data_IF_140334352249
#
_entry.id   IF_140334352249
#
_cell.length_a   1.000
_cell.length_b   1.000
_cell.length_c   1.000
_cell.angle_alpha   90.00
_cell.angle_beta   90.00
_cell.angle_gamma   90.00
#
_symmetry.space_group_name_H-M   'P 1'
#
loop_
_entity.id
_entity.type
_entity.pdbx_description
1 polymer ?
#
# COMPACT_ATOMS: atom_id res chain seq x y z
N UNK A 1 -5.77 17.66 0.28
CA UNK A 1 -6.44 17.24 1.56
C UNK A 1 -6.93 18.16 2.66
N UNK A 2 -8.50 17.96 2.68
CA UNK A 2 -9.06 19.14 3.45
C UNK A 2 -9.71 18.86 4.78
N UNK A 3 -9.62 17.42 5.20
CA UNK A 3 -9.95 16.99 6.62
C UNK A 3 -9.40 15.81 6.84
N UNK A 4 -9.77 14.87 7.77
CA UNK A 4 -8.96 13.86 8.27
C UNK A 4 -9.31 12.40 7.37
N UNK A 5 -10.47 12.39 7.49
CA UNK A 5 -11.09 11.24 6.58
C UNK A 5 -10.90 11.29 4.89
N UNK A 6 -10.61 12.71 4.12
CA UNK A 6 -9.76 12.91 2.82
C UNK A 6 -8.49 12.28 2.99
N UNK A 7 -7.67 12.84 3.95
CA UNK A 7 -6.00 12.31 4.25
C UNK A 7 -6.01 10.60 4.53
N UNK A 8 -6.99 10.13 5.11
CA UNK A 8 -7.51 8.70 5.13
C UNK A 8 -7.18 7.92 3.77
N UNK A 9 -8.47 8.48 3.15
CA UNK A 9 -8.50 8.25 1.77
C UNK A 9 -7.79 8.19 0.53
N UNK A 10 -7.24 9.25 0.55
CA UNK A 10 -5.67 9.65 0.16
C UNK A 10 -4.95 8.23 0.35
N UNK A 11 -4.59 8.59 1.69
CA UNK A 11 -3.60 7.85 1.71
C UNK A 11 -3.79 5.96 1.61
N UNK A 12 -4.95 5.13 2.07
CA UNK A 12 -5.06 4.45 1.45
C UNK A 12 -4.77 4.22 0.05
N UNK A 13 -5.70 5.19 -0.72
CA UNK A 13 -5.64 5.36 -2.32
C UNK A 13 -3.98 4.73 -2.46
N UNK A 14 -3.09 5.96 -1.83
CA UNK A 14 -1.58 5.69 -2.20
C UNK A 14 -0.77 4.49 -2.28
N UNK A 15 -1.63 3.62 -1.26
CA UNK A 15 -0.91 2.71 -0.52
C UNK A 15 -1.12 1.10 -1.42
N UNK A 16 -2.53 1.23 -1.95
CA UNK A 16 -3.21 0.54 -3.13
C UNK A 16 -2.43 0.62 -4.17
N UNK A 17 -2.31 2.31 -4.55
CA UNK A 17 -1.40 2.21 -5.82
C UNK A 17 -0.06 1.58 -5.47
N UNK A 18 0.49 1.39 -4.33
CA UNK A 18 1.82 1.30 -4.68
C UNK A 18 2.05 -0.40 -4.65
N UNK A 19 0.78 -1.24 -4.28
CA UNK A 19 0.95 -2.82 -3.96
C UNK A 19 1.08 -3.14 -5.74
N UNK A 20 -0.38 -2.45 -6.25
CA UNK A 20 -0.05 -2.37 -7.76
C UNK A 20 1.07 -2.88 -8.46
N UNK A 21 1.39 -1.38 -8.11
CA UNK A 21 3.15 -0.88 -8.83
C UNK A 21 3.96 -1.90 -8.74
N UNK A 22 3.92 -2.45 -7.02
CA UNK A 22 5.39 -2.92 -7.36
C UNK A 22 5.20 -4.58 -7.88
N UNK A 23 3.40 -5.23 -7.41
CA UNK A 23 2.89 -6.83 -7.80
C UNK A 23 3.50 -6.09 -9.10
N UNK A 24 3.15 -5.34 -10.20
CA UNK A 24 3.74 -5.47 -11.75
C UNK A 24 5.19 -5.22 -11.80
N UNK A 25 5.52 -4.66 -10.99
CA UNK A 25 7.64 -4.60 -11.60
C UNK A 25 8.20 -5.80 -11.05
N UNK A 26 7.18 -7.00 -10.04
CA UNK A 26 7.92 -7.87 -9.70
C UNK A 26 8.46 -8.74 -10.91
N UNK A 27 7.84 -8.63 -11.86
CA UNK A 27 8.01 -9.46 -13.04
C UNK A 27 8.84 -8.85 -13.70
N UNK A 28 9.61 -7.98 -13.71
CA UNK A 28 10.76 -7.27 -14.31
C UNK A 28 11.86 -7.05 -13.52
N UNK A 29 12.08 -7.59 -12.88
CA UNK A 29 13.20 -7.29 -11.48
C UNK A 29 14.15 -8.98 -11.48
N UNK A 30 15.26 -9.12 -11.03
CA UNK A 30 15.93 -10.33 -10.50
C UNK A 30 15.32 -10.54 -9.65
N UNK A 31 15.75 -11.92 -9.46
CA UNK A 31 14.74 -12.96 -8.16
C UNK A 31 15.41 -12.70 -6.75
N UNK A 32 16.43 -11.83 -6.55
CA UNK A 32 16.75 -11.22 -5.11
C UNK A 32 15.92 -10.03 -4.90
N UNK A 33 15.13 -9.23 -6.04
CA UNK A 33 14.80 -7.97 -5.63
C UNK A 33 13.00 -8.69 -5.82
N UNK A 34 12.69 -10.00 -6.33
CA UNK A 34 11.48 -10.43 -6.28
C UNK A 34 11.02 -10.24 -4.79
N UNK A 35 11.66 -10.96 -4.11
CA UNK A 35 11.75 -11.27 -2.37
C UNK A 35 11.48 -10.25 -1.90
N UNK A 36 12.48 -9.08 -2.00
CA UNK A 36 12.64 -7.62 -1.69
C UNK A 36 11.02 -6.93 -1.95
N UNK A 37 10.67 -7.40 -3.00
CA UNK A 37 9.56 -6.64 -3.22
C UNK A 37 8.13 -7.33 -2.84
N UNK A 38 8.94 -8.34 -2.26
CA UNK A 38 7.26 -8.95 -1.60
C UNK A 38 6.89 -8.73 -0.42
N UNK A 39 8.46 -8.12 0.36
CA UNK A 39 8.54 -7.63 1.65
C UNK A 39 7.32 -6.84 1.59
N UNK A 40 8.21 -5.75 0.76
CA UNK A 40 7.62 -4.44 0.72
C UNK A 40 5.91 -4.13 0.29
N UNK A 41 5.27 -4.99 -0.35
CA UNK A 41 4.07 -5.39 -1.11
C UNK A 41 3.34 -5.77 0.17
N UNK A 42 3.67 -6.75 1.15
CA UNK A 42 3.08 -7.02 2.16
C UNK A 42 2.91 -5.85 3.37
N UNK A 43 4.30 -5.16 3.58
CA UNK A 43 3.99 -3.96 4.05
C UNK A 43 2.35 -3.08 3.88
N UNK A 44 2.19 -2.69 2.77
CA UNK A 44 1.29 -1.71 1.93
C UNK A 44 0.35 -2.41 2.02
N UNK A 45 0.08 -3.78 1.97
CA UNK A 45 -1.17 -4.36 2.59
C UNK A 45 -1.54 -3.85 4.16
N UNK A 46 -0.51 -4.40 4.94
CA UNK A 46 -1.05 -3.81 6.15
C UNK A 46 -1.16 -2.58 6.35
N UNK A 47 -0.57 -1.66 5.91
CA UNK A 47 -1.11 -0.48 6.10
C UNK A 47 -2.61 -0.05 5.70
N UNK A 48 -2.79 -0.53 4.51
CA UNK A 48 -4.31 -0.48 3.92
C UNK A 48 -5.43 -0.96 5.08
N UNK A 49 -5.13 -2.49 6.16
CA UNK A 49 -5.49 -2.18 6.71
C UNK A 49 -5.76 -1.70 7.99
N UNK A 50 -4.25 -1.35 8.50
CA UNK A 50 -4.37 -0.32 9.41
C UNK A 50 -5.52 1.27 9.17
N UNK A 51 -5.10 1.83 8.12
CA UNK A 51 -5.43 3.26 7.22
C UNK A 51 -7.01 2.69 7.34
N UNK A 52 -7.78 1.73 7.02
CA UNK A 52 -9.00 1.35 6.64
C UNK A 52 -9.45 1.17 7.99
N UNK A 53 -8.91 0.62 9.12
CA UNK A 53 -9.09 0.15 10.70
C UNK A 53 -9.24 1.75 11.24
N UNK A 54 -8.95 2.79 11.05
CA UNK A 54 -8.72 4.26 11.63
C UNK A 54 -9.99 4.67 11.21
N UNK A 55 -9.90 4.83 9.85
CA UNK A 55 -11.17 5.59 9.10
C UNK A 55 -12.27 5.07 9.67
N UNK A 56 -12.30 3.51 9.56
CA UNK A 56 -13.29 3.20 10.15
C UNK A 56 -14.19 3.45 11.75
N UNK A 57 -12.77 4.24 12.71
CA UNK A 57 -13.52 4.42 14.32
C UNK A 57 -13.08 5.67 14.21
N UNK A 58 -13.30 6.83 13.39
CA UNK A 58 -13.76 7.78 13.16
C UNK A 58 -15.38 8.33 12.70
#
# INVERSE_FOLDING_TARGET
IKDVIAALDFAIGRELDSVLYYSEMKKYVTPSAQDLLEQVIEEERKHVVILTNIKKAL
#
